data_IF_597708041722
#
_entry.id   IF_597708041722
#
_cell.length_a   1.000
_cell.length_b   1.000
_cell.length_c   1.000
_cell.angle_alpha   90.00
_cell.angle_beta   90.00
_cell.angle_gamma   90.00
#
_symmetry.space_group_name_H-M   'P 1'
#
loop_
_entity.id
_entity.type
_entity.pdbx_description
1 polymer ?
#
# COMPACT_ATOMS: atom_id res chain seq x y z
N UNK A 1 0.13 16.93 5.73
CA UNK A 1 1.35 16.60 6.33
C UNK A 1 1.77 18.31 6.75
N UNK A 2 0.13 18.61 8.11
CA UNK A 2 0.31 19.30 8.38
C UNK A 2 0.43 19.16 10.33
N UNK A 3 0.70 17.75 10.24
CA UNK A 3 0.50 17.24 11.53
C UNK A 3 2.00 17.69 12.40
N UNK A 4 2.07 17.49 14.19
CA UNK A 4 2.59 18.26 14.67
C UNK A 4 3.65 16.79 14.83
N UNK A 5 5.21 16.99 13.77
CA UNK A 5 6.33 16.62 13.69
C UNK A 5 6.87 15.93 15.10
N UNK A 6 6.69 16.83 15.91
CA UNK A 6 7.38 16.97 17.06
C UNK A 6 7.10 15.68 17.98
N UNK A 7 5.95 15.09 18.10
CA UNK A 7 5.91 13.48 18.44
C UNK A 7 6.42 12.47 17.98
N UNK A 8 6.98 12.66 17.00
CA UNK A 8 7.71 11.85 15.67
C UNK A 8 9.20 11.09 16.60
N UNK A 9 9.15 10.36 17.49
CA UNK A 9 10.62 9.91 18.38
C UNK A 9 11.17 8.23 18.19
N UNK A 10 11.94 8.07 18.63
CA UNK A 10 12.35 7.04 18.86
C UNK A 10 13.21 6.87 17.57
N UNK A 11 13.16 5.46 17.05
CA UNK A 11 13.88 4.94 15.21
C UNK A 11 12.79 5.75 14.33
N UNK A 12 11.67 6.42 14.58
CA UNK A 12 11.50 6.89 13.21
C UNK A 12 11.67 8.32 12.83
N UNK A 13 11.95 9.05 14.31
CA UNK A 13 12.92 10.01 14.72
C UNK A 13 13.88 9.80 13.55
N UNK A 14 14.98 8.81 14.19
CA UNK A 14 16.46 8.71 13.30
C UNK A 14 16.24 8.62 11.70
N UNK A 15 15.08 7.88 11.56
CA UNK A 15 14.92 7.64 10.29
C UNK A 15 14.80 9.05 9.46
N UNK A 16 14.12 9.79 10.38
CA UNK A 16 14.17 11.44 9.06
C UNK A 16 15.11 11.87 9.34
N UNK A 17 15.79 11.67 10.19
CA UNK A 17 17.23 12.40 10.47
C UNK A 17 18.49 12.09 9.85
N UNK A 18 18.83 10.39 9.43
CA UNK A 18 19.38 9.72 8.62
C UNK A 18 18.92 10.60 6.92
N UNK A 19 17.50 10.54 6.66
CA UNK A 19 17.24 11.35 5.59
C UNK A 19 17.64 12.78 5.45
N UNK A 20 17.50 13.64 6.25
CA UNK A 20 17.91 14.62 6.60
C UNK A 20 19.36 15.00 6.30
N UNK A 21 20.30 14.14 7.16
CA UNK A 21 21.65 13.95 6.66
C UNK A 21 22.51 13.60 5.04
N UNK A 22 21.16 12.82 4.76
CA UNK A 22 21.32 12.85 2.73
C UNK A 22 21.50 14.18 2.26
N UNK A 23 20.33 14.99 2.72
CA UNK A 23 19.93 16.16 2.27
C UNK A 23 20.52 17.24 2.80
N UNK A 24 21.26 17.34 3.39
CA UNK A 24 21.89 18.68 4.23
C UNK A 24 20.97 19.41 4.99
N UNK A 25 20.14 18.46 5.63
CA UNK A 25 19.19 19.01 6.79
C UNK A 25 18.90 18.46 7.85
N UNK A 26 18.99 18.79 8.92
CA UNK A 26 18.78 17.96 9.94
C UNK A 26 17.39 17.12 9.84
N UNK A 27 16.18 17.27 9.68
CA UNK A 27 15.50 16.46 9.45
C UNK A 27 14.64 16.26 7.85
N UNK A 28 14.47 15.10 6.85
CA UNK A 28 13.56 15.56 5.71
C UNK A 28 12.43 14.68 5.53
N UNK A 29 11.53 14.75 5.23
CA UNK A 29 10.35 14.34 5.29
C UNK A 29 9.32 14.01 3.99
N UNK A 30 9.81 14.35 2.89
CA UNK A 30 10.02 14.45 1.77
C UNK A 30 11.15 14.39 1.25
N UNK A 31 11.08 12.81 0.47
CA UNK A 31 12.84 12.33 -0.07
C UNK A 31 12.23 11.01 -1.31
N UNK A 32 13.16 10.69 -1.71
CA UNK A 32 13.51 9.98 -2.60
C UNK A 32 13.80 8.27 -2.05
N UNK A 33 12.61 7.41 -3.10
CA UNK A 33 12.44 6.30 -2.15
C UNK A 33 13.87 5.50 -1.91
N UNK A 34 14.86 5.59 -3.04
CA UNK A 34 16.21 4.85 -3.11
C UNK A 34 16.97 5.45 -1.83
N UNK A 35 16.68 6.48 -1.28
CA UNK A 35 17.32 6.96 0.44
C UNK A 35 16.63 6.17 1.05
N UNK A 36 15.21 6.15 1.12
CA UNK A 36 14.88 5.75 2.37
C UNK A 36 15.06 3.98 2.36
N UNK A 37 15.05 2.90 0.99
CA UNK A 37 15.75 1.98 1.22
C UNK A 37 17.07 1.58 1.69
N UNK A 38 17.51 2.53 1.32
CA UNK A 38 19.23 2.47 1.32
C UNK A 38 19.48 2.55 3.44
N UNK A 39 18.60 3.06 3.84
CA UNK A 39 18.73 3.64 5.40
C UNK A 39 18.09 2.35 6.17
N UNK A 40 16.86 1.60 5.60
CA UNK A 40 16.66 0.71 5.80
C UNK A 40 17.12 -0.38 5.79
N UNK A 41 18.17 -0.41 4.71
CA UNK A 41 19.03 -1.76 4.57
C UNK A 41 20.38 -1.46 5.61
N UNK A 42 21.01 0.08 5.81
CA UNK A 42 21.69 0.12 6.74
C UNK A 42 21.55 -0.42 8.28
N UNK A 43 19.86 -0.03 8.71
CA UNK A 43 19.42 -0.27 9.54
C UNK A 43 19.85 -2.27 9.67
N UNK A 44 19.25 -2.76 9.19
CA UNK A 44 19.49 -4.22 8.99
C UNK A 44 20.76 -5.03 9.31
N UNK A 45 22.28 -3.87 8.40
CA UNK A 45 23.16 -4.36 8.38
C UNK A 45 23.76 -3.85 9.87
N UNK A 46 23.60 -2.77 10.65
CA UNK A 46 24.12 -2.50 11.57
C UNK A 46 23.63 -3.10 12.93
N UNK A 47 22.65 -3.90 13.00
CA UNK A 47 21.91 -4.73 13.48
C UNK A 47 22.31 -6.74 13.60
N UNK A 48 22.81 -6.45 12.20
CA UNK A 48 22.92 -8.09 12.27
C UNK A 48 21.88 -9.11 11.16
N UNK A 49 20.85 -8.15 11.18
CA UNK A 49 19.27 -8.64 10.91
C UNK A 49 19.44 -9.33 9.77
N UNK A 50 19.27 -10.81 9.33
CA UNK A 50 19.30 -11.84 8.04
C UNK A 50 18.42 -11.21 7.40
N UNK A 51 18.14 -10.56 6.30
CA UNK A 51 17.23 -10.08 5.36
C UNK A 51 17.01 -11.26 3.91
N UNK A 52 15.72 -11.39 3.83
CA UNK A 52 15.28 -12.09 2.94
C UNK A 52 14.49 -11.71 1.86
N UNK A 53 15.10 -11.18 0.93
CA UNK A 53 14.42 -10.49 -0.02
C UNK A 53 13.78 -11.33 -1.59
N UNK A 54 12.44 -11.10 -1.72
CA UNK A 54 11.65 -11.98 -2.73
C UNK A 54 11.12 -13.16 -2.08
N UNK A 55 10.55 -13.17 -1.08
CA UNK A 55 10.15 -13.61 -0.82
C UNK A 55 8.53 -13.56 0.25
N UNK A 56 7.43 -14.23 0.12
CA UNK A 56 5.98 -14.25 0.74
C UNK A 56 5.58 -15.36 1.12
N UNK A 57 5.08 -15.36 2.63
CA UNK A 57 4.08 -16.27 3.03
C UNK A 57 2.77 -17.05 2.34
N UNK A 58 3.26 -17.50 2.06
CA UNK A 58 1.95 -18.82 1.47
C UNK A 58 1.19 -19.80 2.29
N UNK A 59 1.87 -20.28 3.62
CA UNK A 59 1.07 -20.65 4.77
C UNK A 59 1.53 -20.73 6.42
N UNK A 60 1.00 -21.18 6.96
CA UNK A 60 1.62 -21.07 8.49
C UNK A 60 1.26 -22.09 9.09
N UNK A 61 2.04 -23.14 9.64
CA UNK A 61 1.79 -24.38 10.56
C UNK A 61 1.45 -23.73 12.07
N UNK A 62 0.72 -24.22 12.76
CA UNK A 62 0.24 -23.72 14.20
C UNK A 62 0.49 -25.80 14.76
N UNK A 63 0.32 -25.51 16.25
CA UNK A 63 0.47 -26.07 17.15
C UNK A 63 -0.98 -25.88 18.81
N UNK A 64 -2.28 -26.21 18.52
CA UNK A 64 -3.03 -25.01 19.23
C UNK A 64 -2.92 -24.09 18.63
N UNK A 65 -2.85 -22.92 19.32
CA UNK A 65 -3.01 -21.28 19.19
C UNK A 65 -1.67 -20.77 19.19
N UNK A 66 -0.75 -21.63 18.83
CA UNK A 66 1.10 -21.18 19.02
C UNK A 66 1.32 -21.38 17.16
N UNK A 67 1.74 -20.24 16.36
CA UNK A 67 2.53 -20.66 15.08
C UNK A 67 3.73 -21.34 15.46
N UNK A 68 4.24 -22.29 14.76
CA UNK A 68 5.68 -23.04 15.27
C UNK A 68 6.18 -23.34 13.83
N UNK A 69 6.32 -22.97 12.31
CA UNK A 69 6.40 -22.53 11.49
C UNK A 69 5.91 -21.82 10.31
N UNK A 70 6.37 -20.58 9.47
CA UNK A 70 5.94 -20.30 7.75
C UNK A 70 6.65 -21.01 7.07
N UNK A 71 5.68 -20.89 6.16
CA UNK A 71 6.12 -21.32 4.72
C UNK A 71 6.33 -19.96 3.77
N UNK A 72 7.35 -19.68 3.00
CA UNK A 72 7.78 -19.05 2.34
C UNK A 72 8.26 -19.27 0.92
N UNK A 73 7.39 -18.88 -0.28
CA UNK A 73 7.34 -19.29 -1.97
C UNK A 73 8.33 -18.12 -2.08
N UNK A 74 9.05 -18.26 -3.46
CA UNK A 74 9.63 -17.30 -3.69
C UNK A 74 8.64 -16.56 -4.75
N UNK A 75 9.04 -14.43 -4.05
CA UNK A 75 7.64 -13.80 -5.00
C UNK A 75 7.79 -13.54 -6.52
N UNK A 76 8.86 -14.03 -6.98
CA UNK A 76 9.21 -14.14 -8.50
C UNK A 76 9.02 -14.86 -9.33
N UNK A 77 8.88 -16.15 -8.43
CA UNK A 77 8.20 -17.50 -8.86
C UNK A 77 7.20 -18.17 -8.51
N UNK A 78 6.41 -17.72 -8.22
CA UNK A 78 5.20 -17.93 -7.69
C UNK A 78 4.48 -19.56 -8.01
N UNK A 79 4.31 -20.49 -6.59
CA UNK A 79 3.65 -21.92 -7.42
C UNK A 79 5.06 -22.57 -7.70
N UNK A 80 6.36 -22.29 -7.81
CA UNK A 80 7.89 -23.10 -8.50
C UNK A 80 8.07 -23.92 -6.77
N UNK A 81 8.40 -25.16 -7.35
CA UNK A 81 8.75 -25.79 -6.24
C UNK A 81 10.22 -24.96 -5.50
N UNK A 82 10.80 -25.14 -3.97
CA UNK A 82 11.92 -24.85 -3.37
C UNK A 82 10.86 -24.05 -2.56
N UNK A 83 9.98 -23.76 -1.92
CA UNK A 83 9.50 -23.49 -0.67
C UNK A 83 10.35 -23.63 0.64
N UNK A 84 10.38 -22.18 1.42
CA UNK A 84 11.42 -22.47 2.36
C UNK A 84 10.60 -22.69 3.56
N UNK A 85 10.74 -23.37 4.99
CA UNK A 85 10.02 -23.51 6.28
C UNK A 85 11.01 -22.72 7.13
N UNK A 86 10.62 -21.87 7.91
CA UNK A 86 10.80 -20.92 8.78
C UNK A 86 9.98 -21.10 9.90
N UNK A 87 12.04 -21.88 11.07
CA UNK A 87 11.01 -21.83 12.57
C UNK A 87 11.32 -20.75 13.61
N UNK A 88 10.81 -20.51 14.40
CA UNK A 88 11.01 -19.23 14.95
C UNK A 88 10.02 -19.76 16.88
N UNK A 89 10.40 -18.65 17.14
CA UNK A 89 10.09 -18.74 19.12
C UNK A 89 9.05 -17.66 18.81
N UNK A 90 8.71 -16.39 17.93
CA UNK A 90 7.80 -15.38 18.42
C UNK A 90 8.01 -15.17 16.42
N UNK A 91 6.73 -14.69 16.10
CA UNK A 91 6.24 -14.09 14.31
C UNK A 91 5.56 -12.63 14.93
N UNK A 92 6.33 -12.10 13.98
CA UNK A 92 5.74 -10.60 13.93
C UNK A 92 5.29 -10.46 12.35
N UNK A 93 3.78 -10.29 12.51
CA UNK A 93 2.96 -9.83 10.95
C UNK A 93 3.38 -8.63 10.75
N UNK A 94 4.68 -8.50 9.42
CA UNK A 94 4.60 -6.52 9.29
C UNK A 94 4.31 -6.36 8.28
N UNK A 95 3.62 -7.57 7.31
CA UNK A 95 2.89 -7.78 5.85
C UNK A 95 1.92 -6.43 5.58
N UNK A 96 1.42 -6.01 3.89
CA UNK A 96 0.97 -5.26 3.95
C UNK A 96 -0.80 -5.30 4.40
N UNK A 97 -1.02 -6.29 4.30
CA UNK A 97 -2.38 -7.22 4.18
C UNK A 97 -2.41 -7.93 5.24
N UNK A 98 -1.83 -8.24 6.07
CA UNK A 98 -1.65 -9.23 7.41
C UNK A 98 -1.79 -10.78 7.06
N UNK A 99 -0.66 -10.63 5.97
CA UNK A 99 -0.71 -12.12 5.36
C UNK A 99 -0.40 -13.85 6.31
N UNK A 100 0.29 -13.15 7.55
CA UNK A 100 0.49 -14.34 8.27
C UNK A 100 -0.47 -14.54 9.23
N UNK A 101 -1.43 -13.11 9.61
CA UNK A 101 -2.39 -13.17 9.99
C UNK A 101 -3.34 -14.11 9.39
N UNK A 102 -3.74 -14.10 8.27
CA UNK A 102 -4.53 -14.57 7.55
C UNK A 102 -4.47 -16.51 7.64
N UNK A 103 -3.29 -16.84 7.14
CA UNK A 103 -2.22 -17.80 6.91
C UNK A 103 -2.64 -18.63 8.35
N UNK A 104 -2.72 -17.93 9.68
CA UNK A 104 -2.56 -18.65 10.76
C UNK A 104 -3.81 -18.84 11.06
N UNK A 105 -5.46 -18.35 10.21
CA UNK A 105 -6.67 -18.67 10.62
C UNK A 105 -7.24 -17.54 11.48
N UNK A 106 -6.23 -16.58 12.02
CA UNK A 106 -6.97 -15.31 12.92
C UNK A 106 -8.13 -14.81 12.28
N UNK A 107 -9.13 -14.45 12.85
CA UNK A 107 -10.34 -13.68 12.03
C UNK A 107 -10.07 -12.68 11.80
N UNK A 108 -10.84 -12.31 10.28
CA UNK A 108 -10.64 -11.11 10.05
C UNK A 108 -11.95 -10.49 9.07
N UNK A 109 -11.91 -9.32 8.57
CA UNK A 109 -12.98 -8.71 7.91
C UNK A 109 -12.00 -7.91 6.68
N UNK A 110 -12.70 -7.85 5.41
CA UNK A 110 -12.56 -7.32 4.33
C UNK A 110 -13.22 -6.57 3.76
N UNK A 111 -12.75 -4.73 3.78
CA UNK A 111 -13.84 -4.13 3.09
C UNK A 111 -14.60 -2.75 4.03
N UNK A 112 -14.93 -2.40 3.89
CA UNK A 112 -15.83 -1.14 4.83
C UNK A 112 -16.81 -1.87 5.66
N UNK A 113 -16.42 -1.70 7.16
CA UNK A 113 -17.45 -1.98 7.88
C UNK A 113 -18.43 -0.63 8.20
N UNK A 114 -20.25 -0.90 8.60
CA UNK A 114 -20.89 -0.49 8.49
C UNK A 114 -20.33 0.20 10.00
N UNK A 115 -21.13 1.55 9.68
CA UNK A 115 -20.67 2.98 11.18
C UNK A 115 -21.82 2.24 12.41
N UNK A 116 -22.44 1.58 11.67
CA UNK A 116 -23.77 1.18 12.98
C UNK A 116 -22.74 -0.33 13.83
N UNK A 117 -21.70 -0.75 13.29
CA UNK A 117 -20.96 -2.09 13.83
C UNK A 117 -20.59 -2.14 15.25
N UNK A 118 -19.62 -0.86 15.33
CA UNK A 118 -19.16 -0.15 16.44
C UNK A 118 -19.08 0.93 17.04
N UNK A 119 -20.32 1.76 16.60
CA UNK A 119 -20.93 3.06 16.43
C UNK A 119 -19.91 4.42 16.13
N UNK A 120 -19.41 4.20 15.31
CA UNK A 120 -18.21 5.02 14.14
C UNK A 120 -18.91 5.48 13.50
N UNK A 121 -18.45 6.87 13.79
CA UNK A 121 -19.39 7.84 12.36
C UNK A 121 -18.96 7.39 11.40
N UNK A 122 -17.67 7.97 11.19
CA UNK A 122 -16.70 8.16 10.31
C UNK A 122 -16.13 6.72 9.34
N UNK A 123 -17.10 5.47 9.55
CA UNK A 123 -16.81 4.46 9.21
C UNK A 123 -17.64 4.13 8.15
N UNK A 124 -17.32 3.19 7.36
CA UNK A 124 -18.24 2.55 6.29
C UNK A 124 -18.50 3.34 4.76
N UNK A 125 -19.00 3.60 3.97
CA UNK A 125 -19.40 4.59 2.84
C UNK A 125 -19.22 5.95 3.36
N UNK A 126 -18.35 6.71 2.57
CA UNK A 126 -18.09 8.31 3.42
C UNK A 126 -18.05 9.20 1.83
N UNK A 127 -19.17 10.07 1.64
CA UNK A 127 -18.98 10.85 0.33
C UNK A 127 -18.65 12.52 0.88
N UNK A 128 -17.90 12.80 0.97
CA UNK A 128 -17.18 13.78 0.99
C UNK A 128 -17.11 15.02 -0.33
N UNK A 129 -17.25 16.22 0.18
CA UNK A 129 -16.84 17.04 -0.86
C UNK A 129 -15.36 17.24 -1.05
N UNK A 130 -14.25 16.84 -0.39
CA UNK A 130 -13.11 16.64 -0.70
C UNK A 130 -12.72 15.57 -1.68
N UNK A 131 -11.66 16.20 -2.54
CA UNK A 131 -11.28 15.12 -3.54
C UNK A 131 -12.15 14.71 -4.09
N UNK A 132 -13.07 15.54 -4.67
CA UNK A 132 -13.45 15.20 -5.96
C UNK A 132 -13.41 15.78 -6.95
N UNK A 133 -14.08 15.57 -8.42
CA UNK A 133 -13.63 16.47 -9.54
C UNK A 133 -14.12 17.63 -9.37
N UNK A 134 -13.61 18.87 -9.42
CA UNK A 134 -13.98 20.43 -9.69
C UNK A 134 -14.75 20.73 -10.67
N UNK A 135 -14.88 20.09 -11.65
CA UNK A 135 -15.84 20.36 -12.77
C UNK A 135 -16.29 18.94 -13.10
N UNK A 136 -17.95 18.98 -13.49
CA UNK A 136 -18.67 17.99 -14.11
C UNK A 136 -17.89 16.79 -15.23
N UNK A 137 -18.13 15.50 -14.65
CA UNK A 137 -16.70 15.06 -15.53
C UNK A 137 -17.93 14.30 -16.44
N UNK A 138 -17.97 13.94 -17.59
CA UNK A 138 -18.77 12.67 -17.95
C UNK A 138 -18.34 11.45 -18.19
N UNK A 139 -18.80 10.68 -17.52
CA UNK A 139 -18.59 9.45 -17.61
C UNK A 139 -19.07 8.37 -18.92
N UNK A 140 -19.17 8.78 -19.60
CA UNK A 140 -19.63 7.49 -20.77
C UNK A 140 -18.39 7.98 -21.99
N UNK A 141 -18.44 6.66 -22.47
CA UNK A 141 -17.36 6.32 -23.76
C UNK A 141 -17.92 7.62 -24.95
N UNK A 142 -18.66 8.14 -25.20
CA UNK A 142 -19.07 9.38 -25.98
C UNK A 142 -19.43 10.10 -25.33
N UNK A 143 -19.73 11.45 -24.72
CA UNK A 143 -20.29 12.15 -23.98
C UNK A 143 -21.02 12.53 -24.45
N UNK A 144 -22.39 12.41 -23.38
CA UNK A 144 -23.36 12.62 -22.91
C UNK A 144 -24.26 11.10 -23.66
N UNK A 145 -23.63 10.10 -24.29
CA UNK A 145 -24.40 9.48 -24.69
C UNK A 145 -24.67 7.87 -23.65
N UNK A 146 -25.60 8.03 -22.76
CA UNK A 146 -25.69 6.79 -22.77
C UNK A 146 -25.20 5.62 -22.38
N UNK A 147 -25.72 5.33 -23.90
CA UNK A 147 -25.69 3.83 -24.27
C UNK A 147 -24.25 3.59 -25.13
N UNK A 148 -23.38 4.48 -25.07
CA UNK A 148 -22.29 3.55 -25.18
C UNK A 148 -21.35 3.34 -24.20
N UNK A 149 -21.95 2.75 -23.09
CA UNK A 149 -20.90 2.45 -21.89
C UNK A 149 -20.15 3.83 -20.83
N UNK A 150 -20.00 3.02 -19.96
CA UNK A 150 -19.20 3.64 -19.18
C UNK A 150 -17.48 3.62 -19.85
N UNK A 151 -16.95 4.88 -19.28
CA UNK A 151 -15.10 4.57 -18.91
C UNK A 151 -14.78 3.44 -18.37
N UNK A 152 -13.41 3.15 -18.49
CA UNK A 152 -12.79 2.45 -18.29
C UNK A 152 -12.38 2.79 -16.50
N UNK A 153 -13.03 2.02 -15.43
CA UNK A 153 -12.72 2.55 -13.99
C UNK A 153 -13.98 2.70 -13.59
N UNK A 154 -15.10 3.56 -14.48
CA UNK A 154 -16.06 3.43 -13.79
C UNK A 154 -16.93 2.60 -13.28
N UNK A 155 -17.71 3.07 -11.97
CA UNK A 155 -18.35 1.87 -11.24
C UNK A 155 -19.90 2.05 -12.37
N UNK A 156 -20.31 0.98 -12.63
CA UNK A 156 -21.87 0.97 -12.44
C UNK A 156 -22.94 1.41 -11.39
N UNK A 157 -22.67 0.72 -10.26
CA UNK A 157 -23.15 0.95 -8.98
C UNK A 157 -23.12 1.91 -8.67
N UNK A 158 -24.47 2.45 -7.84
CA UNK A 158 -24.70 3.76 -7.25
C UNK A 158 -23.55 3.68 -6.31
N UNK A 159 -23.15 4.65 -5.47
CA UNK A 159 -22.60 4.85 -4.30
C UNK A 159 -23.69 4.96 -3.04
N UNK A 160 -23.28 3.76 -2.37
CA UNK A 160 -24.54 3.57 -1.45
C UNK A 160 -24.43 4.63 0.01
N UNK A 161 -25.23 4.62 0.52
CA UNK A 161 -25.77 5.99 1.79
C UNK A 161 -24.41 5.55 2.91
N UNK A 162 -24.37 7.15 3.04
CA UNK A 162 -23.72 7.39 3.90
C UNK A 162 -23.43 6.61 5.42
N UNK A 163 -22.14 5.72 6.12
CA UNK A 163 -22.23 4.51 6.97
C UNK A 163 -22.23 3.67 6.43
N UNK A 164 -22.99 3.18 5.54
CA UNK A 164 -23.11 1.86 4.71
C UNK A 164 -21.40 0.94 4.95
N UNK A 165 -22.28 -0.58 4.90
CA UNK A 165 -20.54 -0.94 4.94
C UNK A 165 -20.79 -1.50 3.96
N UNK A 166 -19.82 -2.56 2.89
CA UNK A 166 -19.53 -2.87 1.71
C UNK A 166 -17.92 -3.65 2.00
N UNK A 167 -17.78 -4.58 0.93
CA UNK A 167 -16.64 -5.23 0.72
C UNK A 167 -15.34 -4.57 0.18
N UNK A 168 -15.80 -3.32 -0.57
CA UNK A 168 -15.03 -2.50 -1.09
C UNK A 168 -13.32 -2.15 -0.52
N UNK A 169 -12.16 -2.25 -0.98
CA UNK A 169 -10.55 -1.71 -0.46
C UNK A 169 -10.57 -0.58 -1.36
N UNK A 170 -9.53 0.25 -0.76
CA UNK A 170 -9.24 1.10 -0.77
C UNK A 170 -8.30 0.87 -2.24
N UNK A 171 -8.27 1.94 -3.39
CA UNK A 171 -7.66 1.80 -4.38
C UNK A 171 -5.62 1.65 -3.89
N UNK A 172 -4.94 0.97 -4.29
CA UNK A 172 -3.15 1.53 -4.58
C UNK A 172 -2.97 2.45 -4.98
N UNK A 173 -2.08 3.39 -4.58
CA UNK A 173 -1.57 4.77 -4.88
C UNK A 173 -0.40 4.55 -5.40
N UNK A 174 -0.08 4.97 -6.34
CA UNK A 174 1.34 4.83 -7.71
C UNK A 174 2.11 6.40 -7.11
N UNK A 175 3.26 5.98 -6.78
CA UNK A 175 4.26 7.55 -6.64
C UNK A 175 5.01 7.22 -7.44
N UNK A 176 5.55 8.22 -8.05
CA UNK A 176 6.35 8.69 -9.02
C UNK A 176 7.60 9.69 -8.17
N UNK A 177 8.47 9.68 -8.72
CA UNK A 177 9.84 11.04 -8.65
C UNK A 177 9.84 11.65 -9.91
N UNK A 178 9.38 12.57 -9.48
CA UNK A 178 9.65 13.66 -10.63
C UNK A 178 10.59 14.34 -10.33
N UNK A 179 11.27 14.75 -11.30
CA UNK A 179 12.31 16.17 -11.47
C UNK A 179 12.22 16.90 -12.58
N UNK A 180 12.58 18.06 -12.50
CA UNK A 180 12.67 19.44 -13.40
C UNK A 180 14.42 19.27 -14.27
N UNK A 181 15.14 18.68 -13.44
CA UNK A 181 17.11 18.49 -13.78
C UNK A 181 17.14 17.96 -15.09
N UNK A 182 17.30 18.30 -15.66
CA UNK A 182 17.36 17.83 -16.97
C UNK A 182 18.74 16.53 -17.10
N UNK A 183 19.62 16.40 -16.07
CA UNK A 183 20.84 15.65 -16.29
C UNK A 183 20.57 14.52 -15.56
N UNK A 184 19.39 14.67 -14.57
CA UNK A 184 18.64 13.29 -13.68
C UNK A 184 17.35 12.97 -14.04
N UNK A 185 16.93 13.95 -15.56
CA UNK A 185 15.69 13.43 -15.80
C UNK A 185 15.15 12.48 -16.98
N UNK A 186 14.94 11.24 -16.82
CA UNK A 186 13.89 10.41 -17.78
C UNK A 186 12.76 10.78 -18.32
N UNK A 187 12.92 11.29 -19.56
CA UNK A 187 11.79 11.83 -20.24
C UNK A 187 10.92 10.70 -20.11
N UNK A 188 9.38 10.87 -19.49
CA UNK A 188 7.89 10.39 -20.09
C UNK A 188 7.71 10.07 -21.27
N UNK A 189 7.83 9.33 -22.10
CA UNK A 189 7.22 8.78 -23.20
C UNK A 189 6.14 7.63 -23.58
N UNK A 190 4.97 7.99 -24.74
CA UNK A 190 4.11 7.40 -24.69
C UNK A 190 4.63 5.54 -25.04
N UNK A 191 3.97 4.95 -23.89
CA UNK A 191 4.16 3.51 -23.93
C UNK A 191 3.83 2.90 -25.96
N UNK A 192 4.54 1.98 -25.98
CA UNK A 192 4.29 1.30 -27.46
C UNK A 192 2.74 0.96 -27.46
N UNK A 193 2.40 0.32 -26.88
CA UNK A 193 0.38 -0.06 -26.94
C UNK A 193 -0.19 0.91 -25.68
N UNK A 194 0.08 2.36 -26.30
CA UNK A 194 -0.73 3.48 -25.57
C UNK A 194 -1.98 3.49 -26.59
N UNK A 195 -3.10 3.54 -26.28
CA UNK A 195 -4.17 3.32 -26.27
C UNK A 195 -5.03 4.50 -26.00
N UNK A 196 -5.15 6.02 -27.03
CA UNK A 196 -5.86 7.14 -26.05
C UNK A 196 -7.59 6.75 -25.33
N UNK A 197 -7.99 5.72 -26.42
CA UNK A 197 -9.39 5.48 -26.20
C UNK A 197 -9.97 4.85 -24.72
N UNK A 198 -8.78 4.52 -23.92
CA UNK A 198 -8.92 3.99 -22.32
C UNK A 198 -8.80 5.63 -21.40
N UNK A 199 -8.74 6.55 -22.22
CA UNK A 199 -8.53 7.77 -21.16
C UNK A 199 -8.95 9.08 -21.53
#
# INVERSE_FOLDING_TARGET
DIGNKYVVKGIALDFYRRLGSHYGSLEKWVFEPKVAEKIFKDYIAEENIELWCNRRIVDARKEGDRIVNIILEDSTAPGKKGNVVVEAKVFIDCTYEGDLMACAGVSYTVGREANTVYNETYNGVQVRLKHQFDVDVDPYVIPGKKSSGLLWGVNKKPVLPSGSGDNKVQAYNFRICLTNDKDNMVPITKPENYDPSKY
#
